data_IF_515514253579
#
_entry.id   IF_515514253579
#
_cell.length_a   1.000
_cell.length_b   1.000
_cell.length_c   1.000
_cell.angle_alpha   90.00
_cell.angle_beta   90.00
_cell.angle_gamma   90.00
#
_symmetry.space_group_name_H-M   'P 1'
#
loop_
_entity.id
_entity.type
_entity.pdbx_description
1 polymer ?
#
# COMPACT_ATOMS: atom_id res chain seq x y z
N UNK A 1 -17.60 -11.03 -6.46
CA UNK A 1 -17.60 -9.86 -7.75
C UNK A 1 -17.19 -8.97 -7.12
N UNK A 2 -15.78 -8.03 -8.51
CA UNK A 2 -15.64 -6.74 -8.24
C UNK A 2 -16.76 -5.90 -7.34
N UNK A 3 -16.74 -5.35 -6.29
CA UNK A 3 -17.46 -3.97 -6.25
C UNK A 3 -17.24 -2.59 -6.73
N UNK A 4 -15.68 -2.76 -6.35
CA UNK A 4 -15.25 -1.29 -6.84
C UNK A 4 -13.55 -1.67 -7.37
N UNK A 5 -13.28 -0.45 -7.76
CA UNK A 5 -11.77 -0.21 -8.07
C UNK A 5 -11.22 1.07 -7.66
N UNK A 6 -9.70 1.21 -7.18
CA UNK A 6 -9.45 2.70 -6.88
C UNK A 6 -7.68 2.88 -7.87
N UNK A 7 -7.92 3.90 -7.88
CA UNK A 7 -6.74 4.21 -8.59
C UNK A 7 -6.03 5.61 -8.25
N UNK A 8 -4.85 5.45 -7.77
CA UNK A 8 -3.90 6.41 -7.37
C UNK A 8 -2.34 6.93 -8.71
N UNK A 9 -2.34 7.94 -8.55
CA UNK A 9 -0.17 8.28 -8.95
C UNK A 9 0.07 9.06 -7.54
N UNK A 10 1.53 8.08 -7.30
CA UNK A 10 2.14 9.00 -5.90
C UNK A 10 3.58 9.50 -6.27
N UNK A 11 3.61 10.78 -6.72
CA UNK A 11 5.13 10.98 -6.89
C UNK A 11 6.02 11.07 -5.95
N UNK A 12 7.28 10.37 -5.93
CA UNK A 12 8.08 10.80 -4.86
C UNK A 12 10.12 11.05 -5.74
N UNK A 13 10.69 11.66 -4.82
CA UNK A 13 12.09 12.46 -5.17
C UNK A 13 13.13 11.19 -5.01
N UNK A 14 12.36 10.00 -4.72
CA UNK A 14 13.58 9.22 -4.24
C UNK A 14 13.12 7.54 -4.89
N UNK A 15 14.36 7.28 -5.61
CA UNK A 15 14.95 6.44 -6.49
C UNK A 15 13.73 5.23 -6.37
N UNK A 16 13.87 4.67 -7.19
CA UNK A 16 12.08 3.33 -7.16
C UNK A 16 12.63 2.50 -6.48
N UNK A 17 13.70 2.30 -6.70
CA UNK A 17 15.02 0.69 -5.95
C UNK A 17 15.10 0.92 -4.51
N UNK A 18 15.33 2.18 -4.05
CA UNK A 18 15.60 2.60 -2.67
C UNK A 18 14.06 2.83 -2.01
N UNK A 19 13.08 3.23 -2.96
CA UNK A 19 11.59 3.48 -2.09
C UNK A 19 11.07 1.92 -1.83
N UNK A 20 11.38 0.84 -3.08
CA UNK A 20 11.24 -0.08 -2.83
C UNK A 20 11.33 -1.22 -1.41
N UNK A 21 12.99 -0.73 -1.33
CA UNK A 21 13.32 -1.38 -0.08
C UNK A 21 13.11 -0.99 1.17
N UNK A 22 12.41 0.41 1.55
CA UNK A 22 12.04 0.82 3.01
C UNK A 22 10.73 0.60 2.89
N UNK A 23 10.36 -0.23 2.77
CA UNK A 23 8.22 -0.69 2.83
C UNK A 23 9.44 -1.40 3.95
N UNK A 24 9.27 -1.14 5.54
CA UNK A 24 9.54 -1.70 6.81
C UNK A 24 8.00 -2.09 7.26
N UNK A 25 7.67 -3.50 6.90
CA UNK A 25 6.24 -3.68 7.57
C UNK A 25 6.97 -5.05 8.59
N UNK A 26 6.37 -5.08 9.84
CA UNK A 26 6.54 -6.49 10.24
C UNK A 26 6.40 -7.95 9.77
N UNK A 27 7.09 -8.75 9.61
CA UNK A 27 6.85 -10.08 9.13
C UNK A 27 6.32 -11.17 10.01
N UNK A 28 4.96 -11.46 9.93
CA UNK A 28 4.26 -12.17 11.37
C UNK A 28 4.84 -13.87 10.86
N UNK A 29 4.98 -14.18 9.56
CA UNK A 29 4.69 -15.66 8.91
C UNK A 29 5.29 -15.44 7.43
N UNK A 30 6.28 -16.17 6.81
CA UNK A 30 7.04 -16.24 5.87
C UNK A 30 8.00 -15.64 6.04
N UNK A 31 8.64 -15.35 4.09
CA UNK A 31 10.32 -15.48 3.79
C UNK A 31 10.04 -13.97 3.64
N UNK A 32 9.33 -13.03 3.50
CA UNK A 32 9.42 -11.70 2.69
C UNK A 32 8.22 -12.02 1.30
N UNK A 33 8.02 -13.34 0.41
CA UNK A 33 7.86 -13.52 -0.76
C UNK A 33 6.49 -13.75 -0.65
N UNK A 34 5.61 -14.41 -1.96
CA UNK A 34 4.14 -14.43 -2.04
C UNK A 34 4.10 -15.79 -0.73
N UNK A 35 2.89 -15.44 -0.02
CA UNK A 35 2.45 -15.77 0.79
C UNK A 35 2.63 -15.54 2.31
N UNK A 36 3.52 -14.85 2.11
CA UNK A 36 3.83 -13.98 3.40
C UNK A 36 3.10 -13.05 4.10
N UNK A 37 2.67 -13.19 5.43
CA UNK A 37 1.85 -12.12 6.54
C UNK A 37 2.69 -11.35 6.99
N UNK A 38 2.20 -10.20 6.97
CA UNK A 38 2.96 -8.76 7.47
C UNK A 38 1.78 -8.16 8.50
N UNK A 39 2.30 -7.89 9.07
CA UNK A 39 1.36 -6.96 9.76
C UNK A 39 1.90 -4.95 9.43
N UNK A 40 0.92 -4.26 9.85
CA UNK A 40 1.25 -2.71 9.58
C UNK A 40 0.61 -2.10 10.76
N UNK A 41 1.08 -1.04 11.79
CA UNK A 41 0.57 -0.46 12.59
C UNK A 41 0.15 1.22 12.78
N UNK A 42 -0.41 1.42 12.52
CA UNK A 42 -0.52 3.13 12.45
C UNK A 42 -0.87 3.76 13.73
N UNK A 43 -0.58 5.10 13.65
CA UNK A 43 -0.92 5.57 14.77
C UNK A 43 -1.91 6.04 15.01
N UNK A 44 -2.98 7.32 16.09
CA UNK A 44 -3.49 8.00 16.12
C UNK A 44 -4.03 8.81 15.21
N UNK A 45 -3.45 9.14 14.28
CA UNK A 45 -3.32 10.05 12.98
C UNK A 45 -4.62 9.26 11.92
N UNK A 46 -4.72 8.18 12.13
CA UNK A 46 -5.37 7.71 11.20
C UNK A 46 -6.39 7.18 11.87
N UNK A 47 -7.78 7.50 11.78
CA UNK A 47 -9.25 7.21 12.66
C UNK A 47 -9.64 6.10 12.69
N UNK A 48 -9.56 5.70 11.75
CA UNK A 48 -10.87 4.52 11.30
C UNK A 48 -9.99 3.08 11.61
N UNK A 49 -8.81 3.01 11.72
CA UNK A 49 -7.58 1.72 12.10
C UNK A 49 -6.56 1.83 12.86
N UNK A 50 -6.48 0.92 13.94
CA UNK A 50 -5.18 0.99 14.08
C UNK A 50 -3.72 0.53 13.45
N UNK A 51 -4.57 -0.67 13.23
CA UNK A 51 -3.65 -2.23 12.18
C UNK A 51 -4.27 -2.62 11.32
N UNK A 52 -3.88 -3.24 10.10
CA UNK A 52 -3.68 -4.32 9.20
C UNK A 52 -2.67 -5.18 9.37
N UNK A 53 -3.53 -6.46 8.90
CA UNK A 53 -2.68 -7.38 8.40
C UNK A 53 -3.00 -7.80 6.47
N UNK A 54 -2.09 -8.13 6.13
CA UNK A 54 -1.76 -7.98 4.81
C UNK A 54 -0.80 -9.54 4.31
N UNK A 55 -1.55 -9.80 3.22
CA UNK A 55 -0.85 -11.22 2.81
C UNK A 55 -0.07 -10.49 1.25
N UNK A 56 1.15 -11.40 1.11
CA UNK A 56 1.87 -10.83 -0.18
C UNK A 56 1.12 -11.97 -1.10
N UNK A 57 0.94 -11.39 -2.41
CA UNK A 57 0.40 -12.23 -3.41
C UNK A 57 1.27 -12.20 -4.55
N UNK A 58 2.09 -11.45 -4.78
CA UNK A 58 2.74 -11.45 -5.95
C UNK A 58 4.09 -10.30 -5.44
N UNK A 59 5.41 -10.19 -6.31
CA UNK A 59 6.64 -9.61 -6.38
C UNK A 59 6.88 -9.80 -7.45
N UNK A 60 7.28 -8.95 -8.34
CA UNK A 60 7.52 -9.34 -9.31
C UNK A 60 8.62 -7.97 -9.62
N UNK A 61 10.38 -8.19 -9.36
CA UNK A 61 11.34 -7.20 -9.16
C UNK A 61 11.44 -6.78 -10.74
N UNK A 62 11.24 -7.79 -11.96
CA UNK A 62 11.52 -6.99 -12.87
C UNK A 62 10.68 -5.68 -13.60
N UNK A 63 9.71 -5.84 -13.51
CA UNK A 63 8.86 -4.95 -13.64
C UNK A 63 8.10 -4.43 -12.70
N UNK A 64 8.51 -4.64 -11.47
CA UNK A 64 8.76 -3.44 -10.09
C UNK A 64 7.06 -3.26 -9.77
N UNK A 65 6.79 -4.39 -9.78
CA UNK A 65 5.48 -4.75 -9.53
C UNK A 65 4.77 -5.53 -8.38
N UNK A 66 3.71 -4.69 -7.07
CA UNK A 66 3.93 -5.23 -6.11
C UNK A 66 2.35 -5.38 -5.63
N UNK A 67 1.91 -6.87 -5.34
CA UNK A 67 0.69 -7.26 -4.99
C UNK A 67 0.85 -7.53 -3.55
N UNK A 68 -0.70 -7.32 -2.90
CA UNK A 68 -0.59 -7.57 -1.18
C UNK A 68 -2.45 -7.63 -1.66
N UNK A 69 -2.90 -8.15 -0.29
CA UNK A 69 -4.29 -8.17 -0.17
C UNK A 69 -4.22 -8.50 1.67
N UNK A 70 -5.59 -7.50 2.20
CA UNK A 70 -5.70 -7.03 3.38
C UNK A 70 -6.74 -8.07 4.08
N UNK A 71 -6.35 -9.28 4.73
CA UNK A 71 -6.79 -10.17 5.38
C UNK A 71 -7.59 -9.96 6.63
N UNK A 72 -6.97 -9.03 7.52
CA UNK A 72 -7.19 -8.38 8.73
C UNK A 72 -7.34 -7.19 8.92
N UNK A 73 -8.18 -6.44 9.78
CA UNK A 73 -7.83 -5.25 10.08
C UNK A 73 -8.04 -4.38 9.22
N UNK A 74 -7.53 -3.15 9.21
CA UNK A 74 -8.12 -2.23 8.56
C UNK A 74 -9.55 -1.67 8.28
N UNK A 75 -10.72 -1.96 7.08
CA UNK A 75 -11.95 -1.61 7.18
C UNK A 75 -12.70 -3.06 6.65
N UNK A 76 -11.83 -4.09 6.57
CA UNK A 76 -12.08 -5.42 6.83
C UNK A 76 -13.26 -5.86 8.02
N UNK A 77 -14.56 -6.49 7.10
CA UNK A 77 -15.68 -6.52 8.04
C UNK A 77 -16.27 -5.19 8.48
N UNK A 78 -16.00 -4.28 8.34
CA UNK A 78 -16.29 -2.91 8.52
C UNK A 78 -16.96 -2.80 7.52
N UNK A 79 -15.99 -1.98 6.59
CA UNK A 79 -16.80 -1.39 5.22
C UNK A 79 -16.60 -2.42 4.03
N UNK A 80 -15.86 -3.44 3.93
CA UNK A 80 -15.44 -4.17 3.05
C UNK A 80 -15.08 -5.46 3.10
N UNK A 81 -15.64 -6.88 2.25
CA UNK A 81 -15.29 -7.74 2.93
C UNK A 81 -13.94 -8.36 2.27
N UNK A 82 -13.22 -7.69 1.32
CA UNK A 82 -11.37 -8.29 0.92
C UNK A 82 -11.69 -7.19 0.27
N UNK A 83 -9.97 -6.96 -0.24
CA UNK A 83 -9.13 -5.94 -0.49
C UNK A 83 -7.87 -6.62 -1.72
N UNK A 84 -7.64 -6.04 -2.45
CA UNK A 84 -6.04 -6.04 -3.05
C UNK A 84 -6.26 -5.14 -3.63
N UNK A 85 -4.61 -5.05 -3.66
CA UNK A 85 -3.73 -3.66 -3.85
C UNK A 85 -2.49 -4.33 -5.04
N UNK A 86 -2.34 -3.57 -6.20
CA UNK A 86 -0.83 -3.64 -6.56
C UNK A 86 -0.42 -2.12 -6.78
N UNK A 87 0.53 -2.24 -6.60
CA UNK A 87 1.92 -0.96 -6.32
C UNK A 87 2.58 -0.88 -7.52
N UNK A 88 2.64 0.03 -8.39
CA UNK A 88 3.98 -0.55 -9.89
C UNK A 88 4.80 0.96 -9.79
N UNK A 89 5.81 0.32 -10.07
CA UNK A 89 6.91 1.64 -9.47
C UNK A 89 7.60 1.92 -10.70
N UNK A 90 7.12 3.23 -11.75
CA UNK A 90 7.70 3.58 -12.65
C UNK A 90 8.90 4.67 -12.60
N UNK A 91 9.83 4.98 -13.26
CA UNK A 91 11.16 5.68 -13.06
C UNK A 91 10.35 7.05 -14.02
N UNK A 92 10.67 8.53 -13.68
CA UNK A 92 10.94 9.50 -13.68
C UNK A 92 12.21 10.35 -14.23
N UNK A 93 12.02 10.86 -15.19
CA UNK A 93 13.06 11.63 -16.08
C UNK A 93 13.91 12.51 -14.92
N UNK A 94 13.61 13.25 -14.14
CA UNK A 94 14.73 13.86 -12.90
C UNK A 94 15.45 12.73 -11.85
N UNK A 95 14.97 11.31 -12.29
CA UNK A 95 15.74 9.96 -11.03
C UNK A 95 14.56 9.72 -9.88
N UNK A 96 13.32 10.24 -10.25
CA UNK A 96 12.34 10.41 -9.10
C UNK A 96 11.46 9.12 -9.62
N UNK A 97 10.74 8.48 -9.11
CA UNK A 97 9.87 7.42 -8.83
C UNK A 97 7.79 8.30 -9.47
N UNK A 98 7.43 7.63 -9.97
CA UNK A 98 5.48 7.39 -10.18
C UNK A 98 5.67 6.09 -9.17
N UNK A 99 4.44 5.84 -8.45
CA UNK A 99 3.94 4.90 -7.56
C UNK A 99 2.35 4.90 -8.32
N UNK A 100 2.42 3.98 -9.09
CA UNK A 100 0.69 3.87 -9.28
C UNK A 100 -0.09 2.91 -8.03
N UNK A 101 -0.92 3.13 -7.83
CA UNK A 101 -1.43 2.30 -7.13
C UNK A 101 -2.75 1.95 -7.63
N UNK A 102 -3.27 0.47 -7.88
CA UNK A 102 -4.17 0.00 -8.47
C UNK A 102 -4.91 -0.75 -6.82
N UNK A 103 -6.13 -0.32 -6.38
CA UNK A 103 -7.07 -1.43 -5.65
C UNK A 103 -8.36 -1.95 -6.12
N UNK A 104 -8.66 -2.88 -5.58
CA UNK A 104 -9.85 -3.30 -6.38
C UNK A 104 -10.41 -3.85 -4.48
N UNK A 105 -11.79 -3.72 -4.41
CA UNK A 105 -12.20 -4.47 -2.86
C UNK A 105 -13.81 -4.51 -3.20
N UNK A 106 -14.14 -5.69 -2.33
CA UNK A 106 -15.67 -6.15 -2.15
C UNK A 106 -16.56 -5.59 -1.36
N UNK A 107 -17.71 -5.08 -1.50
CA UNK A 107 -18.09 -4.01 0.04
C UNK A 107 -18.76 -5.31 0.88
N UNK A 108 -19.16 -4.95 2.10
CA UNK A 108 -20.03 -5.87 2.77
C UNK A 108 -21.66 -5.53 3.14
N UNK A 109 -21.90 -4.14 2.29
CA UNK A 109 -23.37 -3.95 2.14
C UNK A 109 -23.14 -3.60 0.26
N UNK A 110 -24.83 -4.02 -0.20
CA UNK A 110 -24.96 -4.04 -1.54
C UNK A 110 -24.39 -2.37 -1.73
N UNK A 111 -24.13 -1.40 -1.43
CA UNK A 111 -23.99 -0.18 -1.72
C UNK A 111 -22.61 0.27 -2.07
N UNK A 112 -22.27 0.66 -2.77
CA UNK A 112 -20.64 0.93 -3.32
C UNK A 112 -20.20 2.36 -2.47
N UNK A 113 -18.90 2.03 -2.02
CA UNK A 113 -18.71 2.84 -1.01
C UNK A 113 -18.68 4.38 -1.94
N UNK A 114 -18.82 5.70 -1.57
CA UNK A 114 -18.69 6.88 -1.72
C UNK A 114 -17.40 7.53 -2.42
N UNK A 115 -17.13 7.86 -3.28
CA UNK A 115 -16.26 9.32 -3.69
C UNK A 115 -15.03 9.60 -2.58
N UNK A 116 -15.90 9.90 -1.32
CA UNK A 116 -15.07 10.75 -0.34
C UNK A 116 -15.07 9.40 0.32
N UNK A 117 -15.95 8.53 0.54
CA UNK A 117 -15.04 7.10 1.48
C UNK A 117 -13.81 6.65 1.03
N UNK A 118 -13.98 6.05 -0.84
CA UNK A 118 -12.46 5.78 -1.97
C UNK A 118 -11.38 6.84 -1.47
N UNK A 119 -11.57 8.20 -1.61
CA UNK A 119 -10.57 8.97 -1.49
C UNK A 119 -9.96 9.14 -0.10
N UNK A 120 -10.87 8.99 1.06
CA UNK A 120 -10.14 8.81 2.16
C UNK A 120 -9.19 7.42 2.73
N UNK A 121 -9.82 6.19 2.36
CA UNK A 121 -8.83 5.05 2.15
C UNK A 121 -7.47 5.32 1.18
N UNK A 122 -7.47 6.15 0.19
CA UNK A 122 -6.27 6.27 -0.51
C UNK A 122 -5.67 7.07 0.37
N UNK A 123 -6.14 8.54 0.95
CA UNK A 123 -5.28 9.24 1.85
C UNK A 123 -4.42 8.58 2.63
N UNK A 124 -4.81 7.38 3.36
CA UNK A 124 -4.04 6.70 4.21
C UNK A 124 -2.92 6.13 4.10
N UNK A 125 -3.12 5.69 2.73
CA UNK A 125 -2.21 5.06 1.80
C UNK A 125 -0.98 5.41 1.46
N UNK A 126 -1.19 7.25 0.70
CA UNK A 126 -0.69 8.14 0.51
C UNK A 126 0.18 8.56 1.50
N UNK A 127 -0.25 8.67 2.31
CA UNK A 127 0.61 9.32 3.75
C UNK A 127 1.63 8.48 4.34
N UNK A 128 1.44 7.03 4.32
CA UNK A 128 2.44 6.27 4.48
C UNK A 128 3.36 6.29 3.50
N UNK A 129 3.13 6.02 2.17
CA UNK A 129 4.24 6.47 1.20
C UNK A 129 4.93 7.65 1.29
N UNK A 130 4.27 8.67 1.97
CA UNK A 130 4.93 10.15 2.28
C UNK A 130 5.93 10.37 3.45
N UNK A 131 5.24 9.07 4.36
CA UNK A 131 6.42 8.75 5.66
C UNK A 131 7.74 8.17 5.43
N UNK A 132 7.62 7.17 4.26
CA UNK A 132 8.85 6.33 3.64
C UNK A 132 9.63 7.21 3.15
N UNK A 133 9.26 7.89 1.98
CA UNK A 133 9.71 8.56 1.00
C UNK A 133 10.71 10.08 1.94
N UNK A 134 9.81 10.64 3.64
CA UNK A 134 10.66 11.54 4.14
C UNK A 134 12.25 10.96 4.88
N UNK A 135 11.62 9.61 5.41
CA UNK A 135 12.82 8.87 5.78
C UNK A 135 13.79 8.87 4.91
N UNK A 136 13.56 8.35 3.79
CA UNK A 136 14.65 7.63 2.80
C UNK A 136 15.87 9.41 2.48
N UNK A 137 14.44 10.36 1.97
CA UNK A 137 15.49 11.63 1.91
C UNK A 137 15.90 11.91 3.21
N UNK A 138 15.90 11.61 4.47
CA UNK A 138 16.94 12.03 5.68
C UNK A 138 17.40 11.27 5.90
N UNK A 139 17.76 10.01 4.86
CA UNK A 139 18.74 8.88 5.43
C UNK A 139 19.18 8.91 3.95
N UNK A 140 20.02 9.36 3.71
CA UNK A 140 20.35 9.12 2.06
C UNK A 140 21.64 7.60 2.01
N UNK A 141 21.97 6.73 3.31
CA UNK A 141 22.51 5.75 3.31
C UNK A 141 21.59 4.73 3.03
N UNK A 142 20.36 4.80 3.55
CA UNK A 142 19.71 4.23 3.80
C UNK A 142 19.15 3.31 2.95
N UNK A 143 19.51 1.79 2.06
CA UNK A 143 18.66 1.14 1.31
C UNK A 143 19.46 2.07 0.03
N UNK A 144 20.33 2.37 0.10
CA UNK A 144 21.13 2.83 -1.00
C UNK A 144 21.95 1.40 -1.97
#
# INVERSE_FOLDING_TARGET
MVAGTVYNEIMSQVSPARLWKAISITILEGDGGPGTIRQSNFTDAIKDFSYWKDRVDAIDEENRVFKYSVIEGGLIGKKVKSTSFELKFEARKDGGSICKLNGEYETTEDSLPTKAETKEMMGSMVSMFKAIEGYLVANPAAYA
#
